data_IF_432337810709
#
_entry.id   IF_432337810709
#
_cell.length_a   1.000
_cell.length_b   1.000
_cell.length_c   1.000
_cell.angle_alpha   90.00
_cell.angle_beta   90.00
_cell.angle_gamma   90.00
#
_symmetry.space_group_name_H-M   'P 1'
#
loop_
_entity.id
_entity.type
_entity.pdbx_description
1 polymer ?
#
# COMPACT_ATOMS: atom_id res chain seq x y z
N UNK A 1 -6.25 -4.77 14.06
CA UNK A 1 -7.59 -3.96 12.95
C UNK A 1 -7.79 -4.87 12.42
N UNK A 2 -8.42 -5.52 12.18
CA UNK A 2 -9.06 -6.08 10.71
C UNK A 2 -9.67 -5.71 9.97
N UNK A 3 -9.61 -4.13 9.83
CA UNK A 3 -10.66 -3.01 8.59
C UNK A 3 -8.99 -3.04 7.88
N UNK A 4 -7.78 -3.42 8.32
CA UNK A 4 -7.03 -2.89 7.61
C UNK A 4 -6.88 -3.99 6.27
N UNK A 5 -6.80 -3.25 4.96
CA UNK A 5 -6.53 -4.45 4.36
C UNK A 5 -4.95 -4.01 3.18
N UNK A 6 -4.58 -3.07 3.16
CA UNK A 6 -3.42 -2.92 2.02
C UNK A 6 -1.85 -2.43 3.03
N UNK A 7 -2.34 -1.90 4.20
CA UNK A 7 -0.97 -1.26 4.57
C UNK A 7 -0.85 -1.91 5.98
N UNK A 8 0.34 -2.14 6.70
CA UNK A 8 0.43 -3.22 7.89
C UNK A 8 0.13 -2.45 8.85
N UNK A 9 0.48 -1.81 9.39
CA UNK A 9 0.14 -0.74 10.73
C UNK A 9 -0.81 0.59 9.80
N UNK A 10 -1.34 1.50 10.94
CA UNK A 10 -0.70 2.97 11.05
C UNK A 10 -1.05 3.26 12.42
N UNK A 11 -0.45 4.82 12.91
CA UNK A 11 -0.42 5.35 13.63
C UNK A 11 -1.41 6.41 13.53
N UNK A 12 -2.71 6.63 13.97
CA UNK A 12 -3.62 7.87 14.41
C UNK A 12 -3.16 9.26 14.82
N UNK A 13 -3.04 10.24 14.29
CA UNK A 13 -2.76 11.52 15.39
C UNK A 13 -3.29 12.06 16.25
N UNK A 14 -4.79 11.62 16.65
CA UNK A 14 -5.64 12.32 17.55
C UNK A 14 -5.46 11.27 18.71
N UNK A 15 -5.21 9.92 18.36
CA UNK A 15 -5.50 9.47 19.51
C UNK A 15 -4.18 8.71 19.84
N UNK A 16 -3.10 8.93 19.43
CA UNK A 16 -1.79 8.46 19.36
C UNK A 16 -2.42 7.00 19.23
N UNK A 17 -3.10 6.40 18.95
CA UNK A 17 -3.04 4.71 18.51
C UNK A 17 -2.24 3.97 17.44
N UNK A 18 -1.93 2.94 18.13
CA UNK A 18 -0.92 2.41 16.38
C UNK A 18 -2.23 1.10 16.32
N UNK A 19 -2.41 1.05 15.18
CA UNK A 19 -3.16 -0.34 15.07
C UNK A 19 -2.26 -1.35 13.96
N UNK A 20 -2.19 -2.10 14.29
CA UNK A 20 -2.01 -3.52 13.28
C UNK A 20 -2.77 -3.98 12.43
N UNK A 21 -2.25 -4.94 11.61
CA UNK A 21 -3.28 -5.35 10.61
C UNK A 21 -2.93 -6.94 10.62
N UNK A 22 -4.19 -7.67 11.50
CA UNK A 22 -3.40 -8.79 12.09
C UNK A 22 -3.20 -10.07 11.06
N UNK A 23 -3.08 -9.79 9.90
CA UNK A 23 -3.17 -10.70 8.63
C UNK A 23 -1.79 -10.52 8.23
N UNK A 24 -1.09 -9.79 8.97
CA UNK A 24 0.67 -9.60 9.00
C UNK A 24 1.53 -10.36 9.74
N UNK A 25 0.63 -10.77 10.74
CA UNK A 25 0.86 -11.70 11.72
C UNK A 25 0.49 -13.53 11.31
N UNK A 26 -0.15 -13.25 10.82
CA UNK A 26 -0.89 -14.57 10.20
C UNK A 26 0.37 -14.74 9.30
N UNK A 27 0.48 -14.27 8.18
CA UNK A 27 1.07 -14.69 6.99
C UNK A 27 2.71 -14.20 7.12
N UNK A 28 3.70 -13.83 7.95
CA UNK A 28 4.95 -13.40 8.08
C UNK A 28 5.31 -13.42 9.41
N UNK A 29 4.69 -13.85 10.55
CA UNK A 29 5.01 -13.94 11.84
C UNK A 29 5.29 -13.28 12.60
N UNK A 30 5.78 -13.04 14.03
CA UNK A 30 6.28 -12.02 14.78
C UNK A 30 7.23 -10.62 14.44
N UNK A 31 8.13 -11.08 13.30
CA UNK A 31 9.27 -10.40 13.03
C UNK A 31 8.74 -9.52 12.36
N UNK A 32 7.53 -9.78 11.20
CA UNK A 32 7.07 -8.59 11.02
C UNK A 32 6.44 -7.46 11.17
N UNK A 33 5.77 -8.05 12.38
CA UNK A 33 4.75 -7.06 13.33
C UNK A 33 5.55 -6.40 14.06
N UNK A 34 7.04 -6.95 14.43
CA UNK A 34 8.16 -6.11 15.08
C UNK A 34 8.08 -4.81 14.34
N UNK A 35 8.63 -5.10 12.82
CA UNK A 35 9.14 -4.31 11.89
C UNK A 35 7.80 -3.26 11.90
N UNK A 36 6.63 -3.59 11.66
CA UNK A 36 5.60 -2.15 11.60
C UNK A 36 5.45 -1.95 12.69
N UNK A 37 5.28 -2.27 13.68
CA UNK A 37 5.11 -1.83 15.63
C UNK A 37 6.66 -0.84 15.41
N UNK A 38 7.87 -1.11 15.21
CA UNK A 38 8.88 0.48 15.21
C UNK A 38 8.72 1.15 13.94
N UNK A 39 8.21 0.65 12.87
CA UNK A 39 7.62 1.90 11.99
C UNK A 39 6.52 2.87 12.53
N UNK A 40 5.39 2.69 13.06
CA UNK A 40 4.67 3.19 13.27
C UNK A 40 4.85 3.90 14.71
N UNK A 41 5.96 3.36 15.56
CA UNK A 41 6.32 3.94 16.52
C UNK A 41 7.34 5.35 15.71
N UNK A 42 8.04 5.01 15.06
CA UNK A 42 8.93 6.57 14.38
C UNK A 42 8.08 7.97 14.22
N UNK A 43 6.40 7.39 13.89
CA UNK A 43 5.54 8.18 13.36
C UNK A 43 5.26 8.57 14.72
N UNK A 44 5.20 7.99 15.60
CA UNK A 44 4.64 8.62 16.58
C UNK A 44 5.78 9.48 17.30
N UNK A 45 6.70 9.21 17.51
CA UNK A 45 8.10 10.04 17.99
C UNK A 45 7.98 11.07 17.42
N UNK A 46 7.95 11.19 15.97
CA UNK A 46 8.66 12.09 15.57
C UNK A 46 7.32 13.34 15.76
N UNK A 47 6.49 12.73 15.97
CA UNK A 47 5.01 13.68 15.59
C UNK A 47 4.71 14.23 16.96
N UNK A 48 4.89 13.84 18.21
CA UNK A 48 5.16 14.18 19.77
C UNK A 48 6.19 14.95 19.92
N UNK A 49 7.47 14.67 19.18
CA UNK A 49 7.97 15.68 19.30
C UNK A 49 8.54 16.68 18.23
N UNK A 50 7.31 17.09 17.71
CA UNK A 50 7.30 18.16 17.15
C UNK A 50 7.97 18.30 15.21
N UNK A 51 8.66 17.37 14.77
CA UNK A 51 9.85 16.62 13.95
C UNK A 51 8.88 16.14 12.75
N UNK A 52 9.52 16.54 11.78
CA UNK A 52 8.86 15.48 10.41
C UNK A 52 8.70 14.04 10.42
N UNK A 53 7.21 13.95 10.45
CA UNK A 53 7.28 12.34 10.85
C UNK A 53 6.65 11.71 9.81
N UNK A 54 6.33 12.23 8.32
CA UNK A 54 5.57 11.67 6.89
C UNK A 54 7.04 10.65 6.52
N UNK A 55 6.48 9.49 5.72
CA UNK A 55 7.56 9.12 4.66
C UNK A 55 8.68 10.13 3.92
N UNK A 56 8.11 11.18 3.39
CA UNK A 56 8.45 12.71 2.24
C UNK A 56 10.13 12.79 3.65
N UNK A 57 9.91 13.58 5.24
CA UNK A 57 10.70 14.00 5.92
C UNK A 57 11.46 13.72 6.52
N UNK A 58 13.42 13.93 6.49
CA UNK A 58 14.39 13.36 6.28
C UNK A 58 14.35 12.78 7.93
N UNK A 59 13.52 13.39 9.22
CA UNK A 59 13.86 12.65 10.42
C UNK A 59 13.31 11.21 10.33
N UNK A 60 12.12 11.33 9.36
CA UNK A 60 11.87 9.62 9.67
C UNK A 60 12.69 8.84 8.63
N UNK A 61 13.33 9.05 7.79
CA UNK A 61 14.12 8.46 6.92
C UNK A 61 15.50 8.22 8.15
N UNK A 62 15.91 9.17 8.35
CA UNK A 62 17.16 8.67 9.40
C UNK A 62 16.33 7.68 11.02
N UNK A 63 15.34 7.94 11.33
CA UNK A 63 15.28 7.56 12.57
C UNK A 63 14.56 6.34 12.47
N UNK A 64 13.96 5.93 11.15
CA UNK A 64 13.65 4.38 10.61
C UNK A 64 14.63 3.79 10.16
N UNK A 65 15.59 4.07 9.47
CA UNK A 65 16.90 3.39 9.24
C UNK A 65 17.55 2.98 10.28
N UNK A 66 17.66 3.75 11.32
CA UNK A 66 18.67 3.67 12.76
C UNK A 66 17.51 2.51 13.73
N UNK A 67 16.28 2.63 13.79
CA UNK A 67 15.74 1.22 14.53
C UNK A 67 15.53 -0.28 13.63
N UNK A 68 15.41 0.23 12.31
CA UNK A 68 15.88 -1.22 11.05
C UNK A 68 14.24 -1.25 11.01
N UNK A 69 13.32 0.12 11.40
CA UNK A 69 12.00 0.27 10.43
C UNK A 69 11.69 0.06 8.86
N UNK A 70 11.59 -1.11 8.65
CA UNK A 70 11.39 -1.00 6.96
C UNK A 70 9.93 0.17 6.11
N UNK A 71 10.03 0.63 5.34
CA UNK A 71 9.28 2.32 5.27
C UNK A 71 7.85 1.38 4.45
N UNK A 72 8.06 -0.22 4.13
CA UNK A 72 7.26 -0.79 3.48
C UNK A 72 7.26 -2.40 3.90
N UNK A 73 6.17 -2.85 4.16
CA UNK A 73 5.91 -3.82 4.67
C UNK A 73 5.60 -4.84 3.29
N UNK A 74 5.57 -6.34 3.30
CA UNK A 74 5.48 -7.08 2.93
C UNK A 74 3.80 -6.84 2.12
N UNK A 75 3.25 -7.25 1.09
CA UNK A 75 2.36 -7.54 0.90
C UNK A 75 2.11 -8.89 0.59
N UNK A 76 0.52 -9.25 1.83
CA UNK A 76 -0.19 -10.45 1.61
C UNK A 76 -0.79 -11.09 0.67
N UNK A 77 -1.63 -10.37 -0.50
CA UNK A 77 -2.09 -10.97 -1.72
C UNK A 77 -1.21 -9.95 -2.64
N UNK A 78 -0.52 -10.45 -3.63
CA UNK A 78 0.06 -10.01 -5.16
C UNK A 78 -1.42 -9.16 -5.50
N UNK A 79 -0.78 -7.76 -6.64
CA UNK A 79 -1.53 -7.57 -7.77
C UNK A 79 -1.94 -8.42 -8.66
N UNK A 80 -1.69 -9.31 -9.38
CA UNK A 80 -3.00 -10.13 -9.81
C UNK A 80 -3.52 -10.72 -9.30
N UNK A 81 -3.67 -11.20 -7.91
CA UNK A 81 -4.05 -12.23 -7.05
C UNK A 81 -5.51 -10.80 -6.56
N UNK A 82 -5.07 -9.43 -6.30
CA UNK A 82 -6.37 -8.71 -5.89
C UNK A 82 -6.95 -7.93 -6.87
N UNK A 83 -6.65 -8.44 -8.46
CA UNK A 83 -7.24 -7.73 -9.41
C UNK A 83 -8.68 -8.19 -9.73
N UNK A 84 -9.33 -7.02 -9.90
CA UNK A 84 -11.12 -7.37 -10.30
C UNK A 84 -11.41 -7.18 -11.39
N UNK A 85 -10.65 -6.67 -12.23
CA UNK A 85 -11.02 -6.17 -13.83
C UNK A 85 -10.14 -6.76 -14.43
N UNK A 86 -9.84 -7.21 -15.73
CA UNK A 86 -9.49 -7.28 -17.40
C UNK A 86 -9.83 -6.35 -17.94
N UNK A 87 -8.90 -5.07 -18.59
CA UNK A 87 -9.07 -4.35 -19.78
C UNK A 87 -8.19 -4.59 -20.96
N UNK A 88 -8.77 -4.35 -21.91
CA UNK A 88 -7.46 -4.40 -23.16
C UNK A 88 -7.81 -3.33 -24.22
N UNK A 89 -6.72 -3.08 -24.44
CA UNK A 89 -6.75 -2.06 -25.34
C UNK A 89 -7.64 -2.37 -26.73
N UNK A 90 -8.55 -1.38 -27.46
CA UNK A 90 -9.23 -2.04 -28.69
C UNK A 90 -8.06 -1.82 -29.83
N UNK A 91 -7.10 -0.97 -29.93
CA UNK A 91 -5.63 -1.03 -31.12
C UNK A 91 -4.80 -1.74 -30.93
N UNK A 92 -4.29 -2.04 -30.42
CA UNK A 92 -2.95 -2.82 -29.72
C UNK A 92 -3.22 -4.13 -29.05
N UNK A 93 -4.07 -4.44 -28.42
CA UNK A 93 -4.65 -5.26 -27.74
C UNK A 93 -4.11 -5.36 -26.53
N UNK A 94 -3.49 -5.09 -26.00
CA UNK A 94 -2.20 -4.90 -24.80
C UNK A 94 -3.39 -5.28 -23.67
N UNK A 95 -2.96 -6.08 -22.30
CA UNK A 95 -4.19 -6.35 -21.58
C UNK A 95 -3.35 -5.91 -20.23
N UNK A 96 -4.59 -5.36 -19.43
CA UNK A 96 -4.39 -4.77 -18.64
C UNK A 96 -5.32 -4.94 -17.32
N UNK A 97 -4.82 -5.73 -16.17
CA UNK A 97 -5.34 -6.23 -14.89
C UNK A 97 -5.62 -5.06 -14.03
N UNK A 98 -6.74 -4.90 -13.20
CA UNK A 98 -6.68 -3.00 -12.25
C UNK A 98 -7.96 -4.10 -11.11
N UNK A 99 -7.26 -3.05 -10.02
CA UNK A 99 -7.49 -3.75 -8.71
C UNK A 99 -9.29 -3.07 -8.41
N UNK A 100 -9.04 -1.90 -9.19
CA UNK A 100 -10.26 -0.66 -9.42
C UNK A 100 -11.27 -0.40 -10.68
N UNK A 101 -12.08 -0.07 -10.64
CA UNK A 101 -12.68 0.23 -12.20
C UNK A 101 -11.65 0.93 -12.41
N UNK A 102 -11.54 1.24 -13.56
CA UNK A 102 -10.78 2.16 -14.87
C UNK A 102 -12.13 3.35 -15.57
N UNK A 103 -11.71 4.64 -15.16
CA UNK A 103 -12.44 5.40 -16.54
C UNK A 103 -11.69 4.79 -17.91
N UNK A 104 -12.45 4.52 -18.50
CA UNK A 104 -12.03 4.12 -20.07
C UNK A 104 -12.22 5.64 -20.74
N UNK A 105 -13.15 6.50 -20.78
CA UNK A 105 -12.88 7.58 -21.29
C UNK A 105 -11.82 8.75 -21.02
N UNK A 106 -11.71 8.32 -19.94
CA UNK A 106 -10.00 9.33 -19.59
C UNK A 106 -8.93 8.25 -19.66
N UNK A 107 -8.85 6.98 -19.54
CA UNK A 107 -7.70 6.48 -19.38
C UNK A 107 -7.39 5.55 -20.60
N UNK A 108 -5.72 5.75 -21.37
CA UNK A 108 -5.51 5.36 -22.52
C UNK A 108 -5.07 3.80 -22.71
N UNK A 109 -4.31 2.63 -23.73
CA UNK A 109 -3.32 2.19 -23.53
C UNK A 109 -2.09 2.79 -23.61
N UNK A 110 -1.29 2.65 -22.63
CA UNK A 110 0.52 3.33 -22.13
C UNK A 110 1.16 2.81 -23.48
N UNK A 111 1.32 1.56 -24.42
CA UNK A 111 1.82 1.20 -25.92
C UNK A 111 1.75 2.27 -26.74
N UNK A 112 0.37 2.61 -26.93
CA UNK A 112 -0.19 3.03 -28.55
C UNK A 112 -1.09 4.50 -27.92
N UNK A 113 -1.66 4.60 -26.93
CA UNK A 113 -2.50 5.72 -26.53
C UNK A 113 -3.73 5.54 -27.09
N UNK A 114 -4.53 4.04 -27.37
CA UNK A 114 -5.76 3.42 -27.74
C UNK A 114 -6.79 3.40 -26.85
N UNK A 115 -7.95 3.64 -27.11
CA UNK A 115 -8.92 3.50 -25.88
C UNK A 115 -9.11 1.97 -25.21
N UNK A 116 -9.12 2.49 -23.98
CA UNK A 116 -9.73 1.20 -23.23
C UNK A 116 -10.76 0.44 -23.52
N UNK A 117 -11.16 -0.96 -23.10
CA UNK A 117 -12.40 -1.46 -22.78
C UNK A 117 -12.46 -2.69 -21.76
N UNK A 118 -13.33 -2.44 -21.20
CA UNK A 118 -13.14 -3.87 -20.65
C UNK A 118 -14.07 -4.86 -20.72
N UNK A 119 -12.96 -6.01 -20.63
CA UNK A 119 -13.25 -7.23 -21.29
C UNK A 119 -13.60 -7.92 -20.22
N UNK A 120 -13.72 -8.14 -18.89
CA UNK A 120 -14.31 -9.12 -17.62
C UNK A 120 -13.97 -8.79 -16.63
N UNK A 121 -15.08 -8.99 -15.87
CA UNK A 121 -15.14 -8.48 -14.29
C UNK A 121 -14.26 -10.18 -13.85
N UNK A 122 -13.05 -10.25 -12.62
CA UNK A 122 -12.33 -11.10 -12.38
C UNK A 122 -13.08 -12.24 -11.02
N UNK A 123 -13.62 -10.91 -10.43
CA UNK A 123 -14.23 -11.57 -9.08
C UNK A 123 -15.32 -10.64 -8.91
#
# INVERSE_FOLDING_TARGET
NKRLRTTGGRYLLKSHDIEINPKQYEHYGEDAVVKIILHELCHYHLHISGKGYQHKDQDFKRLSQQVGAPRFCNSIESYQQRANYEYYCTKCHAKYIRIRKVDTNRMRCGHCNGKLRMKRQLK
#
